data_IF_727511929117
#
_entry.id   IF_727511929117
#
_cell.length_a   1.000
_cell.length_b   1.000
_cell.length_c   1.000
_cell.angle_alpha   90.00
_cell.angle_beta   90.00
_cell.angle_gamma   90.00
#
_symmetry.space_group_name_H-M   'P 1'
#
loop_
_entity.id
_entity.type
_entity.pdbx_description
1 polymer ?
#
# COMPACT_ATOMS: atom_id res chain seq x y z
N UNK A 1 12.43 -17.43 -27.13
CA UNK A 1 11.97 -16.35 -28.39
C UNK A 1 13.06 -15.84 -28.83
N UNK A 2 13.23 -14.44 -28.01
CA UNK A 2 14.12 -12.97 -28.58
C UNK A 2 15.63 -14.05 -28.31
N UNK A 3 16.19 -14.23 -26.71
CA UNK A 3 17.74 -14.96 -26.51
C UNK A 3 17.77 -15.70 -27.42
N UNK A 4 17.38 -16.74 -27.72
CA UNK A 4 16.88 -18.08 -28.78
C UNK A 4 17.31 -17.83 -29.87
N UNK A 5 16.66 -16.69 -30.71
CA UNK A 5 17.01 -16.35 -31.76
C UNK A 5 18.56 -15.10 -32.08
N UNK A 6 19.39 -15.16 -31.11
CA UNK A 6 20.05 -13.92 -31.36
C UNK A 6 21.30 -15.01 -32.14
N UNK A 7 21.55 -16.24 -31.43
CA UNK A 7 22.89 -16.80 -32.23
C UNK A 7 22.74 -16.78 -33.51
N UNK A 8 21.41 -17.43 -34.43
CA UNK A 8 20.90 -17.40 -35.23
C UNK A 8 21.27 -16.52 -36.49
N UNK A 9 20.36 -15.20 -35.46
CA UNK A 9 20.48 -13.91 -36.26
C UNK A 9 21.74 -13.35 -36.60
N UNK A 10 22.90 -13.65 -35.90
CA UNK A 10 23.66 -13.81 -35.52
C UNK A 10 24.73 -14.43 -37.05
N UNK A 11 24.39 -15.85 -36.97
CA UNK A 11 24.90 -16.48 -38.49
C UNK A 11 24.59 -15.99 -39.89
N UNK A 12 23.10 -15.61 -39.47
CA UNK A 12 22.70 -14.96 -41.21
C UNK A 12 23.07 -13.76 -41.24
N UNK A 13 23.12 -12.31 -39.89
CA UNK A 13 24.13 -11.51 -40.58
C UNK A 13 25.64 -11.42 -40.87
N UNK A 14 26.24 -11.86 -40.16
CA UNK A 14 27.83 -12.99 -40.80
C UNK A 14 27.85 -13.28 -41.88
N UNK A 15 26.52 -14.29 -42.56
CA UNK A 15 27.01 -14.32 -43.96
C UNK A 15 26.19 -13.01 -44.69
N UNK A 16 25.62 -12.55 -44.31
CA UNK A 16 25.32 -10.85 -45.27
C UNK A 16 26.51 -10.23 -45.07
N UNK A 17 27.00 -10.09 -44.07
CA UNK A 17 28.71 -9.07 -44.65
C UNK A 17 30.10 -9.93 -45.54
N UNK A 18 29.73 -11.80 -45.65
CA UNK A 18 30.40 -12.42 -46.59
C UNK A 18 30.59 -11.88 -48.24
N UNK A 19 28.74 -11.90 -48.00
CA UNK A 19 28.13 -11.63 -49.57
C UNK A 19 28.64 -10.06 -49.72
N UNK A 20 28.84 -9.55 -49.10
CA UNK A 20 29.20 -7.61 -49.34
C UNK A 20 30.70 -7.51 -49.35
N UNK A 21 31.58 -8.41 -48.66
CA UNK A 21 32.70 -8.56 -48.94
C UNK A 21 33.31 -8.62 -50.30
N UNK A 22 32.79 -9.99 -50.52
CA UNK A 22 33.35 -10.25 -52.08
C UNK A 22 32.29 -9.87 -53.75
N UNK A 23 30.75 -9.40 -53.14
CA UNK A 23 30.16 -8.70 -54.33
C UNK A 23 30.39 -7.19 -54.07
N UNK A 24 29.89 -6.90 -55.40
CA UNK A 24 29.23 -5.61 -55.72
C UNK A 24 27.83 -5.47 -56.22
N UNK A 25 27.05 -4.32 -55.63
CA UNK A 25 26.06 -4.03 -55.99
C UNK A 25 25.34 -3.44 -57.47
N UNK A 26 25.35 -3.99 -58.79
CA UNK A 26 25.33 -3.46 -59.90
C UNK A 26 23.80 -3.00 -60.37
N UNK A 27 23.38 -2.35 -61.29
CA UNK A 27 21.80 -2.38 -61.49
C UNK A 27 22.15 -3.06 -63.10
N UNK A 28 21.04 -4.16 -63.60
CA UNK A 28 20.64 -4.56 -64.81
C UNK A 28 19.11 -4.51 -65.30
N UNK A 29 19.03 -4.23 -66.67
CA UNK A 29 18.08 -3.09 -67.33
C UNK A 29 17.97 -1.97 -68.29
N UNK A 30 17.21 -2.06 -69.07
CA UNK A 30 17.24 -0.64 -69.43
C UNK A 30 16.28 0.32 -68.76
N UNK A 31 16.57 2.00 -69.34
CA UNK A 31 15.58 2.68 -68.58
C UNK A 31 14.39 2.99 -68.45
N UNK A 32 13.59 2.13 -67.23
CA UNK A 32 12.57 1.30 -67.11
C UNK A 32 12.32 0.38 -65.78
N UNK A 33 13.56 -0.63 -65.96
CA UNK A 33 13.25 -1.99 -65.27
C UNK A 33 14.66 -2.24 -64.47
N UNK A 34 15.48 -1.40 -63.77
CA UNK A 34 16.39 -1.66 -63.55
C UNK A 34 16.37 -2.55 -62.29
N UNK A 35 16.77 -3.73 -62.27
CA UNK A 35 16.95 -5.02 -61.37
C UNK A 35 18.50 -4.68 -60.63
N UNK A 36 17.73 -4.89 -59.58
CA UNK A 36 19.60 -5.18 -58.43
C UNK A 36 20.10 -6.16 -58.84
N UNK A 37 21.04 -6.23 -59.08
CA UNK A 37 22.23 -7.92 -59.44
C UNK A 37 23.44 -7.96 -58.61
N UNK A 38 23.69 -8.79 -57.87
CA UNK A 38 25.05 -8.94 -57.43
C UNK A 38 25.97 -9.56 -57.99
N UNK A 39 27.50 -8.52 -58.50
CA UNK A 39 28.56 -9.45 -59.22
C UNK A 39 29.91 -9.39 -58.13
N UNK A 40 30.82 -10.78 -58.86
CA UNK A 40 31.61 -10.49 -57.91
C UNK A 40 32.91 -9.33 -58.32
N UNK A 41 33.20 -9.28 -57.30
CA UNK A 41 34.26 -8.06 -57.30
C UNK A 41 35.88 -8.30 -58.06
N UNK A 42 36.46 -9.38 -57.85
CA UNK A 42 37.30 -9.80 -59.33
C UNK A 42 37.80 -11.25 -59.12
N UNK A 43 38.82 -11.47 -60.16
CA UNK A 43 38.73 -13.06 -60.17
C UNK A 43 39.82 -13.69 -59.25
N UNK A 44 40.13 -13.14 -57.94
CA UNK A 44 40.84 -13.58 -57.28
C UNK A 44 39.71 -14.24 -55.99
N UNK A 45 38.68 -14.05 -56.21
CA UNK A 45 37.51 -14.23 -55.33
C UNK A 45 36.70 -15.71 -55.33
N UNK A 46 37.08 -16.40 -56.76
CA UNK A 46 36.45 -17.79 -57.08
C UNK A 46 36.10 -18.93 -55.62
N UNK A 47 37.77 -18.84 -55.27
CA UNK A 47 37.54 -20.07 -53.86
C UNK A 47 36.62 -19.25 -52.65
N UNK A 48 36.79 -18.21 -51.72
CA UNK A 48 35.76 -17.19 -51.58
C UNK A 48 34.56 -17.48 -51.58
N UNK A 49 34.36 -17.94 -53.12
CA UNK A 49 32.84 -17.68 -53.78
C UNK A 49 31.89 -19.35 -53.48
N UNK A 50 32.60 -20.07 -53.37
CA UNK A 50 32.31 -21.06 -53.33
C UNK A 50 32.75 -21.79 -52.07
N UNK A 51 33.79 -21.22 -50.87
CA UNK A 51 33.19 -20.89 -49.57
C UNK A 51 32.01 -20.58 -49.15
N UNK A 52 31.50 -19.31 -49.65
CA UNK A 52 30.34 -18.50 -49.62
C UNK A 52 28.86 -19.54 -49.80
N UNK A 53 28.76 -19.87 -50.95
CA UNK A 53 27.92 -20.97 -51.25
C UNK A 53 27.85 -22.28 -50.71
N UNK A 54 28.75 -22.82 -50.03
CA UNK A 54 28.79 -23.94 -48.71
C UNK A 54 28.73 -23.25 -47.68
N UNK A 55 28.66 -22.03 -46.90
CA UNK A 55 28.19 -21.53 -46.43
C UNK A 55 27.12 -21.69 -45.99
N UNK A 56 26.64 -20.92 -47.07
CA UNK A 56 25.01 -20.40 -47.33
C UNK A 56 24.39 -21.63 -47.67
N UNK A 57 25.05 -22.59 -47.87
CA UNK A 57 23.77 -23.61 -47.46
C UNK A 57 23.73 -24.63 -46.12
N UNK A 58 25.07 -24.44 -45.40
CA UNK A 58 25.02 -24.85 -44.09
C UNK A 58 24.16 -23.69 -43.21
N UNK A 59 24.65 -22.72 -43.34
CA UNK A 59 23.45 -21.69 -42.47
C UNK A 59 22.07 -21.93 -42.68
N UNK A 60 22.00 -22.28 -43.79
CA UNK A 60 19.89 -22.24 -44.17
C UNK A 60 19.71 -23.57 -43.66
N UNK A 61 20.53 -24.62 -43.67
CA UNK A 61 19.93 -25.76 -43.49
C UNK A 61 20.14 -25.46 -41.41
N UNK A 62 21.01 -25.20 -40.70
CA UNK A 62 20.88 -25.25 -39.47
C UNK A 62 19.99 -24.02 -39.07
N UNK A 63 19.41 -23.14 -39.86
CA UNK A 63 18.54 -21.93 -39.50
C UNK A 63 17.24 -22.37 -39.93
N UNK A 64 16.83 -23.45 -40.53
CA UNK A 64 15.49 -24.00 -41.08
C UNK A 64 14.41 -23.68 -40.46
N UNK A 65 14.36 -24.16 -39.52
CA UNK A 65 13.08 -24.47 -37.98
C UNK A 65 13.68 -23.01 -37.18
N UNK A 66 14.60 -21.80 -37.35
CA UNK A 66 14.54 -20.80 -36.38
C UNK A 66 14.16 -19.99 -37.09
N UNK A 67 14.00 -19.85 -38.24
CA UNK A 67 12.84 -18.66 -39.14
C UNK A 67 11.86 -18.07 -38.41
N UNK A 68 11.78 -16.94 -38.03
CA UNK A 68 10.81 -16.32 -37.47
C UNK A 68 9.34 -16.78 -37.99
N UNK A 69 8.28 -17.47 -36.93
CA UNK A 69 6.89 -17.69 -37.47
C UNK A 69 6.00 -16.85 -37.51
N UNK A 70 4.89 -17.46 -37.76
CA UNK A 70 3.98 -16.56 -38.11
C UNK A 70 3.37 -16.11 -37.04
N UNK A 71 3.86 -17.15 -35.42
CA UNK A 71 3.42 -16.03 -34.34
C UNK A 71 4.40 -15.65 -33.59
N UNK A 72 5.57 -15.92 -34.44
CA UNK A 72 6.77 -15.04 -33.48
C UNK A 72 6.39 -13.61 -34.39
N UNK A 73 6.07 -13.06 -35.16
CA UNK A 73 5.63 -12.17 -36.03
C UNK A 73 4.33 -11.56 -35.06
N UNK A 74 2.95 -12.10 -35.10
CA UNK A 74 2.14 -11.72 -34.06
C UNK A 74 2.37 -11.12 -33.02
N UNK A 75 3.05 -11.88 -31.92
CA UNK A 75 3.46 -11.60 -30.67
C UNK A 75 4.20 -10.05 -30.99
N UNK A 76 4.80 -10.00 -32.20
CA UNK A 76 5.76 -8.71 -32.08
C UNK A 76 4.83 -7.37 -32.55
N UNK A 77 4.08 -7.89 -33.29
CA UNK A 77 2.31 -6.98 -33.41
C UNK A 77 1.74 -6.17 -32.19
N UNK A 78 1.48 -7.59 -31.42
CA UNK A 78 1.03 -7.51 -29.81
C UNK A 78 1.57 -6.73 -29.27
N UNK A 79 2.62 -6.90 -28.96
CA UNK A 79 3.77 -5.97 -28.27
C UNK A 79 4.23 -4.41 -29.06
N UNK A 80 4.21 -4.60 -30.28
CA UNK A 80 3.72 -3.02 -30.94
C UNK A 80 2.48 -1.94 -30.12
N UNK A 81 1.33 -3.02 -30.22
CA UNK A 81 0.16 -2.36 -30.00
C UNK A 81 0.15 -2.20 -28.41
N UNK A 82 0.16 -2.80 -27.90
CA UNK A 82 0.27 -2.99 -26.14
C UNK A 82 1.31 -1.75 -25.83
N UNK A 83 2.12 -1.27 -26.11
CA UNK A 83 3.65 -0.02 -25.99
C UNK A 83 2.61 1.26 -26.95
N UNK A 84 1.77 1.26 -27.53
CA UNK A 84 1.18 2.55 -28.29
C UNK A 84 -0.03 2.34 -26.77
N UNK A 85 -0.68 1.57 -26.41
CA UNK A 85 -1.70 1.53 -25.24
C UNK A 85 -0.85 2.10 -24.49
N UNK A 86 0.03 1.58 -23.33
CA UNK A 86 0.95 1.86 -22.31
C UNK A 86 1.21 3.11 -22.37
N UNK A 87 1.91 4.14 -23.79
CA UNK A 87 1.88 4.96 -24.34
C UNK A 87 0.89 6.32 -23.77
N UNK A 88 -0.55 5.66 -24.50
CA UNK A 88 -1.68 6.85 -24.46
C UNK A 88 -2.40 6.89 -22.91
N UNK A 89 -2.19 5.81 -22.49
CA UNK A 89 -2.38 5.77 -21.26
C UNK A 89 -1.89 6.52 -19.95
N UNK A 90 -0.22 6.54 -20.39
CA UNK A 90 0.44 7.58 -19.68
C UNK A 90 0.60 8.58 -19.54
N UNK A 91 0.25 9.10 -21.13
CA UNK A 91 -0.02 10.95 -21.27
C UNK A 91 -1.00 11.27 -20.43
N UNK A 92 -2.19 9.98 -20.27
CA UNK A 92 -3.27 10.48 -19.43
C UNK A 92 -3.08 10.30 -18.00
N UNK A 93 -2.21 9.61 -17.58
CA UNK A 93 -2.24 9.63 -16.11
C UNK A 93 -1.04 10.74 -16.22
N UNK A 94 0.29 11.20 -17.07
CA UNK A 94 0.66 12.77 -16.61
C UNK A 94 -0.40 13.84 -16.99
N UNK A 95 -0.93 14.22 -17.65
CA UNK A 95 -2.09 15.00 -17.70
C UNK A 95 -2.70 15.08 -16.37
N UNK A 96 -3.46 13.79 -15.97
CA UNK A 96 -4.48 14.25 -14.54
C UNK A 96 -3.28 14.45 -13.27
N UNK A 97 -2.53 13.91 -13.54
CA UNK A 97 -1.04 14.40 -12.41
C UNK A 97 -0.80 15.62 -12.16
N UNK A 98 -0.46 16.17 -13.76
CA UNK A 98 -0.29 17.87 -13.62
C UNK A 98 -1.03 18.62 -13.22
N UNK A 99 -3.00 18.40 -13.43
CA UNK A 99 -3.96 19.16 -13.64
C UNK A 99 -4.07 19.19 -11.62
N UNK A 100 -3.80 17.66 -10.90
CA UNK A 100 -3.84 17.32 -9.87
C UNK A 100 -2.64 18.41 -9.22
N UNK A 101 -1.62 18.15 -9.55
CA UNK A 101 -0.21 19.38 -8.85
C UNK A 101 -0.83 20.99 -8.42
N UNK A 102 -1.01 21.21 -9.91
CA UNK A 102 -1.52 22.65 -10.21
C UNK A 102 -3.02 23.22 -9.23
N UNK A 103 -3.82 21.97 -9.13
CA UNK A 103 -5.12 22.25 -8.05
C UNK A 103 -4.40 22.09 -6.68
N UNK A 104 -3.69 21.16 -6.28
CA UNK A 104 -3.26 20.89 -4.59
C UNK A 104 -1.68 22.48 -4.49
N UNK A 105 -0.97 22.78 -5.37
CA UNK A 105 -1.00 24.46 -5.26
C UNK A 105 -1.30 25.19 -4.78
N UNK A 106 -2.92 25.52 -5.99
CA UNK A 106 -3.84 26.68 -5.64
C UNK A 106 -3.93 26.76 -3.94
N UNK A 107 -4.02 25.57 -3.09
CA UNK A 107 -4.51 26.10 -1.80
C UNK A 107 -3.10 26.66 -1.11
N UNK A 108 -1.98 26.58 -1.46
CA UNK A 108 -1.00 27.15 -0.98
C UNK A 108 -0.60 28.83 -1.12
N UNK A 109 -2.00 29.15 -2.63
CA UNK A 109 -1.67 30.73 -2.89
C UNK A 109 -2.88 31.01 -2.55
N UNK A 110 -3.94 30.89 -1.82
CA UNK A 110 -4.96 31.76 -1.14
C UNK A 110 -4.86 32.36 -0.23
N UNK A 111 -4.98 33.35 -0.04
CA UNK A 111 -4.61 33.86 1.12
C UNK A 111 -5.50 33.79 2.35
N UNK A 112 -6.74 32.95 1.74
CA UNK A 112 -7.70 32.51 3.42
C UNK A 112 -6.73 31.82 4.30
N UNK A 113 -6.87 31.68 5.00
CA UNK A 113 -6.48 31.11 6.27
C UNK A 113 -6.83 29.27 6.07
N UNK A 114 -6.41 28.72 4.79
CA UNK A 114 -6.45 27.58 4.77
C UNK A 114 -6.05 26.28 5.55
N UNK A 115 -4.84 26.64 6.55
CA UNK A 115 -4.39 25.43 7.22
C UNK A 115 -5.10 25.55 8.54
N UNK A 116 -6.02 26.59 8.93
CA UNK A 116 -7.02 26.83 9.82
C UNK A 116 -8.26 26.00 9.55
N UNK A 117 -8.88 25.80 8.66
CA UNK A 117 -9.69 24.83 8.39
C UNK A 117 -9.21 23.04 8.14
N UNK A 118 -9.87 22.04 8.84
CA UNK A 118 -9.70 20.88 8.98
C UNK A 118 -10.04 20.28 7.81
N UNK A 119 -11.21 20.60 7.15
CA UNK A 119 -11.90 19.92 5.84
C UNK A 119 -10.99 20.48 5.13
N UNK A 120 -10.44 21.67 4.55
CA UNK A 120 -9.67 21.51 3.51
C UNK A 120 -8.02 21.07 3.60
N UNK A 121 -7.65 21.23 5.10
CA UNK A 121 -6.39 20.42 5.21
C UNK A 121 -6.40 18.59 4.78
N UNK A 122 -7.67 18.25 4.96
CA UNK A 122 -8.02 16.60 5.05
C UNK A 122 -7.93 16.62 3.42
N UNK A 123 -8.72 17.41 2.66
CA UNK A 123 -9.23 17.19 0.94
C UNK A 123 -7.30 17.35 0.53
N UNK A 124 -6.51 18.27 1.11
CA UNK A 124 -5.42 18.84 0.38
C UNK A 124 -4.61 17.63 0.73
N UNK A 125 -4.46 16.52 1.80
CA UNK A 125 -3.62 15.31 2.17
C UNK A 125 -4.31 14.36 0.99
N UNK A 126 -5.62 14.16 1.16
CA UNK A 126 -5.95 13.34 -0.16
C UNK A 126 -5.47 13.18 -1.51
N UNK A 127 -5.54 15.03 -1.91
CA UNK A 127 -5.00 14.61 -2.98
C UNK A 127 -3.62 14.40 -3.21
N UNK A 128 -2.69 14.69 -1.78
CA UNK A 128 -1.51 14.31 -1.88
C UNK A 128 -1.21 13.11 -2.33
N UNK A 129 -1.72 12.22 -1.41
CA UNK A 129 -1.72 10.58 -2.04
C UNK A 129 -2.50 10.71 -2.83
N UNK A 130 -3.34 10.80 -3.64
CA UNK A 130 -3.46 10.36 -4.98
C UNK A 130 -2.33 11.32 -6.06
N UNK A 131 -2.10 11.73 -5.65
CA UNK A 131 -0.85 12.22 -6.38
C UNK A 131 0.64 11.34 -6.58
N UNK A 132 0.87 10.93 -5.22
CA UNK A 132 1.98 10.48 -4.87
C UNK A 132 1.67 8.58 -5.82
N UNK A 133 0.43 8.18 -5.55
CA UNK A 133 -0.35 6.89 -6.62
C UNK A 133 0.02 7.15 -7.64
N UNK A 134 -0.55 8.36 -8.41
CA UNK A 134 -0.36 8.57 -9.65
C UNK A 134 1.33 8.40 -10.51
N UNK A 135 1.89 8.98 -9.32
CA UNK A 135 3.39 9.11 -9.73
C UNK A 135 3.90 7.86 -9.77
N UNK A 136 3.42 6.93 -8.90
CA UNK A 136 3.97 5.94 -8.72
C UNK A 136 3.83 4.73 -10.15
N UNK A 137 2.26 5.26 -10.50
CA UNK A 137 1.66 4.63 -11.90
C UNK A 137 2.72 5.04 -13.22
N UNK A 138 3.03 6.71 -13.23
CA UNK A 138 3.21 6.85 -14.38
C UNK A 138 4.79 6.44 -14.37
N UNK A 139 5.95 6.09 -13.03
CA UNK A 139 7.31 5.48 -12.87
C UNK A 139 6.81 4.08 -13.82
N UNK A 140 5.74 3.14 -13.16
CA UNK A 140 5.41 1.92 -13.57
C UNK A 140 5.41 1.83 -14.86
N UNK A 141 4.62 2.63 -15.89
CA UNK A 141 3.97 2.67 -16.88
C UNK A 141 5.65 3.58 -17.67
N UNK A 142 6.12 3.80 -16.97
CA UNK A 142 7.51 4.41 -17.53
C UNK A 142 8.47 2.88 -17.81
N UNK A 143 8.96 2.85 -17.16
CA UNK A 143 9.85 1.09 -16.95
C UNK A 143 9.02 -0.02 -17.96
N UNK A 144 7.44 -0.46 -18.07
CA UNK A 144 7.47 -0.81 -18.78
C UNK A 144 7.36 -0.70 -20.11
N UNK A 145 7.14 0.58 -20.64
CA UNK A 145 7.32 1.20 -21.90
C UNK A 145 8.45 1.04 -22.16
N UNK A 146 9.79 1.57 -21.31
CA UNK A 146 11.33 1.54 -22.12
C UNK A 146 11.76 -0.19 -22.27
N UNK A 147 11.07 -0.71 -21.07
CA UNK A 147 11.79 -2.31 -21.33
C UNK A 147 10.95 -2.99 -22.71
N UNK A 148 9.74 -2.54 -23.19
CA UNK A 148 9.12 -2.89 -24.17
C UNK A 148 9.77 -2.66 -25.54
N UNK A 149 9.95 -1.14 -25.29
CA UNK A 149 10.78 -0.39 -26.52
C UNK A 149 11.69 -1.02 -26.93
N UNK A 150 12.96 -1.59 -26.12
CA UNK A 150 14.12 -2.32 -26.39
C UNK A 150 14.04 -3.90 -26.70
N UNK A 151 12.99 -4.63 -26.28
CA UNK A 151 12.44 -5.81 -26.56
C UNK A 151 11.87 -5.72 -28.29
N UNK A 152 11.03 -5.00 -28.23
CA UNK A 152 10.33 -4.91 -29.71
C UNK A 152 11.03 -4.32 -30.68
N UNK A 153 12.19 -3.52 -30.39
CA UNK A 153 13.00 -2.74 -30.69
C UNK A 153 14.09 -3.65 -31.52
N UNK A 154 14.54 -4.84 -30.68
CA UNK A 154 15.38 -5.74 -31.07
C UNK A 154 14.78 -6.96 -32.06
N UNK A 155 13.93 -7.21 -31.43
CA UNK A 155 12.90 -7.88 -31.89
C UNK A 155 12.59 -7.95 -33.36
N UNK A 156 12.36 -6.38 -34.17
CA UNK A 156 12.26 -5.86 -35.31
C UNK A 156 13.64 -5.54 -35.93
N UNK A 157 14.50 -5.54 -35.27
CA UNK A 157 16.07 -5.70 -35.61
C UNK A 157 16.36 -6.80 -36.15
N UNK A 158 16.53 -7.81 -35.39
CA UNK A 158 16.13 -9.03 -36.22
C UNK A 158 15.43 -9.94 -37.43
N UNK A 159 14.77 -9.08 -37.22
CA UNK A 159 13.35 -9.70 -38.39
C UNK A 159 13.50 -8.72 -39.89
N UNK A 160 14.28 -7.64 -39.12
CA UNK A 160 14.95 -6.92 -40.18
C UNK A 160 16.04 -7.52 -41.15
N UNK A 161 17.50 -7.67 -40.39
CA UNK A 161 18.05 -8.57 -40.51
C UNK A 161 17.71 -10.14 -41.43
N UNK A 162 16.93 -10.73 -41.07
CA UNK A 162 16.25 -12.25 -41.44
C UNK A 162 15.84 -11.19 -43.23
N UNK A 163 15.15 -10.83 -43.29
CA UNK A 163 14.87 -10.06 -44.27
C UNK A 163 15.20 -9.67 -45.65
N UNK A 164 17.01 -9.11 -45.05
CA UNK A 164 17.66 -8.36 -45.56
C UNK A 164 18.05 -9.63 -45.84
N UNK A 165 18.93 -10.91 -45.55
CA UNK A 165 19.40 -11.94 -45.71
C UNK A 165 19.08 -12.78 -46.83
N UNK A 166 17.87 -12.73 -46.34
CA UNK A 166 16.78 -13.55 -47.85
C UNK A 166 16.95 -13.17 -49.05
N UNK A 167 17.11 -11.73 -48.70
CA UNK A 167 17.05 -10.83 -50.03
C UNK A 167 18.40 -10.92 -50.72
N UNK A 168 19.15 -10.55 -49.96
CA UNK A 168 20.81 -10.75 -50.28
C UNK A 168 20.80 -12.32 -50.70
N UNK A 169 20.68 -13.28 -50.16
CA UNK A 169 20.91 -14.45 -50.64
C UNK A 169 20.30 -14.76 -52.06
N UNK A 170 19.12 -14.84 -52.24
CA UNK A 170 18.16 -14.69 -53.44
C UNK A 170 18.95 -13.46 -55.08
N UNK A 171 19.72 -12.61 -54.19
CA UNK A 171 20.08 -12.11 -55.83
C UNK A 171 21.51 -12.79 -55.46
N UNK A 172 22.44 -13.45 -54.83
CA UNK A 172 23.42 -14.79 -54.89
C UNK A 172 22.69 -15.69 -55.95
N UNK A 173 21.74 -16.31 -55.77
CA UNK A 173 20.99 -17.56 -56.03
C UNK A 173 20.62 -17.12 -57.87
N UNK A 174 20.70 -15.87 -57.94
CA UNK A 174 20.27 -14.83 -59.21
C UNK A 174 21.14 -14.40 -59.90
N UNK A 175 22.63 -14.82 -59.54
CA UNK A 175 23.93 -14.05 -60.20
C UNK A 175 24.08 -14.85 -61.50
N UNK A 176 23.52 -16.05 -61.60
CA UNK A 176 23.79 -16.71 -63.16
C UNK A 176 22.86 -16.29 -64.46
N UNK A 177 21.83 -15.32 -64.00
CA UNK A 177 20.93 -14.83 -64.88
C UNK A 177 21.80 -13.31 -64.99
N UNK A 178 22.80 -12.77 -64.64
CA UNK A 178 23.08 -11.61 -64.78
C UNK A 178 23.78 -11.46 -66.51
N UNK A 179 22.77 -10.56 -67.33
CA UNK A 179 23.78 -10.21 -68.21
C UNK A 179 24.82 -9.47 -68.88
N UNK A 180 25.06 -8.65 -67.85
CA UNK A 180 25.72 -7.32 -68.11
C UNK A 180 27.38 -7.90 -67.97
N UNK A 181 28.37 -7.53 -68.82
CA UNK A 181 29.44 -7.09 -69.15
C UNK A 181 30.94 -7.85 -68.07
N UNK A 182 30.83 -9.15 -67.51
CA UNK A 182 31.17 -9.76 -66.50
C UNK A 182 32.78 -10.14 -67.53
N UNK A 183 33.93 -10.20 -67.02
CA UNK A 183 34.93 -10.63 -67.58
C UNK A 183 34.47 -12.57 -68.34
N UNK A 184 34.62 -12.74 -69.16
CA UNK A 184 34.17 -14.02 -69.40
C UNK A 184 34.91 -15.39 -68.66
N UNK A 185 35.69 -15.43 -68.29
CA UNK A 185 36.23 -15.97 -67.11
C UNK A 185 35.66 -16.37 -66.11
N UNK A 186 34.96 -15.09 -65.68
CA UNK A 186 34.06 -14.99 -64.08
C UNK A 186 32.82 -15.76 -64.53
N UNK A 187 32.51 -15.20 -66.26
CA UNK A 187 30.90 -15.52 -66.50
C UNK A 187 31.08 -16.77 -66.45
N UNK A 188 32.39 -17.93 -66.93
CA UNK A 188 32.11 -18.62 -67.54
C UNK A 188 32.09 -19.99 -65.74
N UNK A 189 32.86 -19.54 -65.20
CA UNK A 189 32.73 -19.94 -63.33
C UNK A 189 31.35 -20.13 -62.98
N UNK A 190 30.70 -18.84 -62.92
CA UNK A 190 29.32 -18.09 -62.29
C UNK A 190 28.45 -19.49 -62.85
N UNK A 191 28.45 -19.96 -64.45
CA UNK A 191 27.78 -20.75 -65.15
C UNK A 191 28.07 -21.90 -64.29
N UNK A 192 29.20 -22.47 -64.20
CA UNK A 192 29.80 -23.83 -63.49
C UNK A 192 29.02 -23.99 -62.53
N UNK A 193 28.74 -23.17 -61.42
CA UNK A 193 27.82 -23.30 -60.38
C UNK A 193 26.39 -22.82 -60.08
N UNK A 194 25.93 -22.87 -61.81
CA UNK A 194 24.35 -22.93 -62.05
C UNK A 194 23.40 -24.03 -61.27
N UNK A 195 23.95 -24.54 -61.15
CA UNK A 195 23.09 -25.84 -60.34
C UNK A 195 22.90 -25.44 -58.22
N UNK A 196 24.15 -25.09 -57.97
CA UNK A 196 24.46 -24.52 -57.00
C UNK A 196 23.38 -23.10 -56.31
N UNK A 197 23.64 -22.24 -57.42
CA UNK A 197 22.92 -21.27 -57.08
C UNK A 197 21.25 -21.68 -57.35
N UNK A 198 20.78 -22.12 -58.34
CA UNK A 198 19.66 -22.58 -58.65
C UNK A 198 18.80 -22.76 -57.43
N UNK A 199 19.77 -24.12 -56.92
CA UNK A 199 19.48 -24.76 -55.28
C UNK A 199 19.50 -23.75 -54.51
N UNK A 200 20.27 -22.96 -54.22
CA UNK A 200 20.24 -21.62 -53.31
C UNK A 200 19.01 -20.50 -53.46
N UNK A 201 18.72 -20.35 -54.48
CA UNK A 201 17.49 -19.59 -55.14
C UNK A 201 16.19 -19.96 -54.34
N UNK A 202 16.02 -21.45 -55.24
CA UNK A 202 14.96 -22.37 -54.59
C UNK A 202 14.37 -22.83 -53.00
N UNK A 203 15.89 -22.75 -52.26
CA UNK A 203 15.56 -22.69 -51.18
C UNK A 203 15.06 -21.40 -50.27
N UNK A 204 15.34 -20.07 -50.83
CA UNK A 204 15.35 -18.71 -49.79
C UNK A 204 14.48 -18.20 -50.64
N UNK A 205 13.57 -18.74 -52.16
CA UNK A 205 12.53 -17.99 -52.27
C UNK A 205 11.11 -18.45 -51.07
N UNK A 206 11.03 -19.51 -51.05
CA UNK A 206 9.82 -19.96 -50.02
C UNK A 206 9.70 -19.23 -48.64
N UNK A 207 10.71 -18.54 -48.04
CA UNK A 207 10.91 -18.24 -46.88
C UNK A 207 10.76 -16.96 -47.05
N UNK A 208 11.55 -16.37 -48.09
CA UNK A 208 11.31 -15.20 -48.56
C UNK A 208 9.56 -14.41 -48.63
N UNK A 209 9.65 -14.72 -49.37
CA UNK A 209 7.93 -14.68 -49.45
C UNK A 209 6.57 -15.16 -48.61
N UNK A 210 7.24 -16.19 -47.76
CA UNK A 210 6.20 -15.91 -46.40
C UNK A 210 6.92 -14.55 -45.37
N UNK A 211 8.04 -13.95 -45.27
CA UNK A 211 8.10 -13.17 -44.66
C UNK A 211 7.54 -11.53 -45.18
N UNK A 212 8.10 -11.10 -46.26
CA UNK A 212 7.90 -10.43 -47.08
C UNK A 212 6.36 -10.13 -46.80
N UNK A 213 5.36 -11.24 -46.88
CA UNK A 213 3.72 -11.06 -46.59
C UNK A 213 4.04 -11.31 -45.45
N UNK A 214 4.33 -11.42 -44.56
CA UNK A 214 4.50 -11.08 -43.40
C UNK A 214 4.56 -9.81 -42.43
N UNK A 215 5.66 -9.15 -42.94
CA UNK A 215 6.02 -7.90 -42.53
C UNK A 215 5.74 -6.88 -43.42
N UNK A 216 5.03 -6.47 -44.82
CA UNK A 216 4.84 -5.95 -45.51
C UNK A 216 3.45 -5.45 -45.03
N UNK A 217 3.36 -4.37 -44.48
CA UNK A 217 2.71 -3.39 -43.78
C UNK A 217 1.32 -2.77 -44.62
N UNK A 218 1.62 -2.99 -46.03
CA UNK A 218 0.56 -2.54 -47.10
C UNK A 218 -0.08 -4.18 -47.70
N UNK A 219 0.55 -5.24 -47.34
CA UNK A 219 -0.32 -6.48 -47.63
C UNK A 219 -1.70 -6.84 -46.61
N UNK A 220 -2.62 -6.71 -47.47
CA UNK A 220 -3.94 -6.86 -46.64
C UNK A 220 -4.03 -8.06 -45.50
N UNK A 221 -3.00 -9.23 -45.88
CA UNK A 221 -3.08 -10.29 -44.72
C UNK A 221 -3.02 -9.75 -43.80
N UNK A 222 -1.29 -9.16 -43.70
CA UNK A 222 -0.59 -8.44 -42.58
C UNK A 222 -1.77 -7.34 -41.64
N UNK A 223 -1.88 -6.73 -42.85
CA UNK A 223 -3.12 -5.47 -41.93
C UNK A 223 -4.30 -6.35 -41.05
N UNK A 224 -4.89 -7.34 -41.74
CA UNK A 224 -6.49 -8.20 -41.02
C UNK A 224 -5.68 -8.81 -40.14
N UNK A 225 -4.41 -9.15 -40.07
CA UNK A 225 -4.03 -9.96 -39.10
C UNK A 225 -3.69 -8.78 -37.90
N UNK A 226 -3.21 -7.92 -38.07
CA UNK A 226 -2.91 -6.63 -37.07
C UNK A 226 -4.01 -6.33 -36.26
N UNK A 227 -5.30 -6.09 -37.39
CA UNK A 227 -6.55 -5.22 -36.21
C UNK A 227 -7.14 -6.82 -35.22
N UNK A 228 -6.63 -8.30 -35.84
CA UNK A 228 -7.49 -9.26 -35.02
C UNK A 228 -6.56 -8.87 -33.89
N UNK A 229 -5.22 -8.59 -34.26
CA UNK A 229 -4.44 -8.91 -32.69
C UNK A 229 -4.72 -7.90 -31.82
N UNK A 230 -5.01 -6.97 -32.29
CA UNK A 230 -5.25 -5.42 -31.75
C UNK A 230 -6.85 -5.74 -30.56
N UNK A 231 -7.92 -6.40 -31.84
CA UNK A 231 -9.31 -6.37 -31.04
C UNK A 231 -8.89 -7.47 -29.85
N UNK A 232 -8.15 -8.49 -30.25
CA UNK A 232 -7.78 -9.69 -28.91
C UNK A 232 -7.56 -8.89 -27.69
N UNK A 233 -6.50 -7.94 -28.15
CA UNK A 233 -5.77 -6.87 -26.93
C UNK A 233 -6.16 -6.76 -26.09
N UNK A 234 -7.33 -5.58 -26.84
CA UNK A 234 -8.30 -4.48 -26.74
C UNK A 234 -9.68 -5.38 -25.62
N UNK A 235 -9.92 -6.43 -25.93
CA UNK A 235 -10.51 -7.37 -25.52
C UNK A 235 -10.12 -7.83 -24.16
N UNK A 236 -8.68 -8.59 -24.43
CA UNK A 236 -8.08 -8.86 -22.92
C UNK A 236 -8.14 -7.59 -21.99
N UNK A 237 -7.66 -6.49 -22.54
CA UNK A 237 -7.93 -5.31 -21.49
C UNK A 237 -9.06 -4.96 -20.98
N UNK A 238 -9.84 -5.11 -21.67
CA UNK A 238 -11.63 -4.82 -21.35
C UNK A 238 -11.97 -5.74 -20.34
N UNK A 239 -11.93 -6.90 -20.20
CA UNK A 239 -12.09 -8.27 -19.30
C UNK A 239 -11.14 -7.91 -18.43
N UNK A 240 -9.75 -7.61 -18.11
CA UNK A 240 -9.09 -7.79 -17.15
C UNK A 240 -9.34 -6.21 -15.90
N UNK A 241 -9.90 -5.08 -16.78
CA UNK A 241 -10.25 -3.80 -16.31
C UNK A 241 -11.48 -4.18 -15.71
N UNK A 242 -12.28 -4.98 -15.77
CA UNK A 242 -13.86 -5.35 -15.60
C UNK A 242 -13.31 -6.12 -14.72
N UNK A 243 -13.11 -7.12 -14.60
CA UNK A 243 -12.35 -8.07 -13.06
C UNK A 243 -11.93 -7.28 -12.68
N UNK A 244 -10.73 -6.31 -12.44
CA UNK A 244 -10.31 -5.32 -11.07
C UNK A 244 -11.13 -4.39 -10.85
N UNK A 245 -12.06 -3.83 -11.46
CA UNK A 245 -13.39 -3.25 -10.81
C UNK A 245 -13.85 -3.68 -9.75
N UNK A 246 -14.32 -4.80 -10.51
CA UNK A 246 -15.26 -5.79 -9.29
C UNK A 246 -14.32 -6.15 -8.18
N UNK A 247 -12.99 -6.45 -8.28
CA UNK A 247 -12.15 -6.56 -6.84
C UNK A 247 -11.96 -5.22 -6.02
N UNK A 248 -12.35 -4.33 -6.83
CA UNK A 248 -11.96 -2.61 -5.81
C UNK A 248 -13.59 -2.60 -5.42
N UNK A 249 -14.53 -3.01 -6.11
CA UNK A 249 -15.65 -3.09 -5.31
C UNK A 249 -16.19 -3.58 -4.14
N UNK A 250 -15.80 -5.04 -4.27
CA UNK A 250 -15.61 -5.96 -3.19
C UNK A 250 -14.55 -5.03 -1.71
N UNK A 251 -13.85 -4.90 -2.15
CA UNK A 251 -12.62 -4.40 -1.23
C UNK A 251 -13.46 -2.97 -0.40
N UNK A 252 -13.96 -2.19 -1.50
CA UNK A 252 -15.03 -1.01 -0.77
C UNK A 252 -15.88 -1.09 -0.12
N UNK A 253 -16.67 -2.56 0.10
CA UNK A 253 -17.52 -2.95 0.56
C UNK A 253 -17.36 -3.79 2.05
N UNK A 254 -15.79 -4.28 1.73
CA UNK A 254 -15.59 -4.90 3.05
C UNK A 254 -14.98 -3.99 4.08
N UNK A 255 -14.07 -2.64 3.56
CA UNK A 255 -13.55 -1.49 4.13
C UNK A 255 -15.02 -0.59 5.02
N UNK A 256 -15.81 -0.45 4.48
CA UNK A 256 -16.93 0.10 4.78
C UNK A 256 -17.55 -0.75 5.90
N UNK A 257 -17.55 -1.97 5.58
CA UNK A 257 -18.12 -2.75 6.71
C UNK A 257 -17.49 -2.62 8.18
N UNK A 258 -16.16 -3.21 7.36
CA UNK A 258 -15.14 -3.17 8.44
C UNK A 258 -14.93 -1.74 9.65
N UNK A 259 -15.39 -0.30 8.75
CA UNK A 259 -15.88 1.02 9.57
C UNK A 259 -16.86 0.98 10.46
N UNK A 260 -17.70 0.31 9.49
CA UNK A 260 -18.92 0.12 10.52
C UNK A 260 -19.16 -0.72 11.85
N UNK A 261 -18.78 -1.57 11.97
CA UNK A 261 -17.73 -2.51 12.73
C UNK A 261 -17.31 -1.73 13.92
N UNK A 262 -16.26 -1.09 13.56
CA UNK A 262 -15.26 -0.26 14.42
C UNK A 262 -16.42 0.92 15.02
N UNK A 263 -17.36 1.66 14.46
CA UNK A 263 -17.88 2.33 15.01
C UNK A 263 -18.54 1.85 16.03
N UNK A 264 -19.65 1.05 15.33
CA UNK A 264 -20.67 0.03 16.78
C UNK A 264 -20.00 -0.17 17.88
N UNK A 265 -18.75 -0.63 17.96
CA UNK A 265 -17.87 -1.60 18.65
C UNK A 265 -17.75 -0.08 19.55
N UNK A 266 -16.92 0.82 19.03
CA UNK A 266 -16.60 2.29 19.88
C UNK A 266 -17.67 2.52 20.60
N UNK A 267 -19.17 2.54 20.15
CA UNK A 267 -20.34 2.99 20.50
C UNK A 267 -20.49 2.67 21.67
N UNK A 268 -20.15 1.16 21.47
CA UNK A 268 -20.79 0.29 22.69
C UNK A 268 -19.61 0.29 24.11
N UNK A 269 -18.42 0.67 23.71
CA UNK A 269 -17.39 1.03 24.70
C UNK A 269 -17.87 2.35 25.57
N UNK A 270 -18.43 3.49 24.61
CA UNK A 270 -18.95 4.67 25.73
C UNK A 270 -19.94 4.66 25.82
N UNK A 271 -21.14 3.67 25.99
CA UNK A 271 -22.32 3.32 26.00
C UNK A 271 -22.03 2.33 28.03
N UNK A 272 -20.55 1.49 27.63
CA UNK A 272 -20.43 0.50 28.77
C UNK A 272 -19.93 1.82 29.87
N UNK A 273 -18.84 2.32 29.26
CA UNK A 273 -17.78 3.34 30.49
C UNK A 273 -19.12 4.40 30.78
N UNK A 274 -20.22 4.89 30.06
CA UNK A 274 -21.31 5.50 30.71
C UNK A 274 -22.00 5.19 32.06
N UNK A 275 -22.35 3.58 31.92
CA UNK A 275 -22.98 2.98 32.44
C UNK A 275 -22.41 2.59 33.61
N UNK A 276 -20.92 2.77 33.46
CA UNK A 276 -20.28 1.67 35.07
C UNK A 276 -19.64 3.47 35.63
N UNK A 277 -19.88 4.69 35.13
CA UNK A 277 -19.40 5.55 35.86
C UNK A 277 -21.19 5.84 36.48
N UNK A 278 -22.17 5.90 35.77
CA UNK A 278 -23.35 6.03 36.68
C UNK A 278 -23.72 5.34 37.80
N UNK A 279 -23.29 3.96 37.44
CA UNK A 279 -23.49 3.17 38.67
C UNK A 279 -22.38 3.00 39.93
N UNK A 280 -21.20 3.42 39.47
CA UNK A 280 -20.44 3.92 40.38
C UNK A 280 -20.78 5.36 41.33
N UNK A 281 -21.11 6.22 40.72
CA UNK A 281 -21.63 7.34 41.17
C UNK A 281 -23.08 7.38 41.89
N UNK A 282 -24.02 5.92 41.56
CA UNK A 282 -25.10 5.57 42.53
C UNK A 282 -24.53 5.11 43.91
N UNK A 283 -23.32 4.48 43.40
CA UNK A 283 -22.96 3.36 44.90
C UNK A 283 -22.31 4.39 45.72
N UNK A 284 -21.55 5.98 45.26
CA UNK A 284 -21.16 6.70 46.43
C UNK A 284 -22.32 7.34 47.01
N UNK A 285 -23.37 7.62 46.28
CA UNK A 285 -24.68 8.78 47.17
C UNK A 285 -24.87 7.45 48.03
N UNK A 286 -25.15 6.21 47.40
CA UNK A 286 -25.76 5.20 48.67
C UNK A 286 -24.92 5.25 49.62
N UNK A 287 -23.78 4.84 49.79
CA UNK A 287 -22.76 4.93 50.65
C UNK A 287 -22.49 6.15 51.42
N UNK A 288 -22.82 7.53 51.02
CA UNK A 288 -22.98 8.53 51.56
C UNK A 288 -24.41 8.97 52.08
N UNK A 289 -25.61 8.39 51.75
CA UNK A 289 -26.71 8.68 52.47
C UNK A 289 -26.42 7.25 53.51
N UNK A 290 -25.99 6.40 53.54
CA UNK A 290 -25.63 5.48 54.44
C UNK A 290 -24.70 6.09 56.14
N UNK A 291 -23.74 7.03 55.57
CA UNK A 291 -22.87 7.53 56.40
C UNK A 291 -23.68 8.40 57.46
N UNK A 292 -24.69 9.40 56.67
CA UNK A 292 -25.52 10.24 57.04
C UNK A 292 -26.78 10.01 58.15
N UNK A 293 -27.00 8.38 57.72
CA UNK A 293 -28.20 7.99 58.79
C UNK A 293 -27.20 7.16 59.58
N UNK A 294 -26.06 6.86 60.29
CA UNK A 294 -25.31 5.99 60.75
C UNK A 294 -25.04 6.95 62.06
N UNK A 295 -24.31 8.43 61.04
CA UNK A 295 -24.40 9.98 62.33
C UNK A 295 -25.35 10.15 62.77
N UNK A 296 -26.66 10.60 62.21
CA UNK A 296 -27.84 10.83 62.80
C UNK A 296 -28.28 9.30 64.04
N UNK A 297 -28.37 8.41 63.93
CA UNK A 297 -28.39 7.23 64.52
C UNK A 297 -27.07 7.57 65.93
N UNK A 298 -25.83 7.69 65.99
CA UNK A 298 -24.96 8.24 66.91
C UNK A 298 -25.33 8.80 67.61
N UNK A 299 -25.91 10.17 67.09
CA UNK A 299 -25.74 11.67 67.73
C UNK A 299 -27.11 10.92 68.30
N UNK A 300 -28.28 10.64 68.30
CA UNK A 300 -29.59 10.59 68.99
C UNK A 300 -28.78 9.29 69.83
N UNK A 301 -28.47 8.88 70.02
CA UNK A 301 -27.77 7.78 71.12
C UNK A 301 -27.29 8.22 72.12
N UNK A 302 -26.38 9.58 71.82
CA UNK A 302 -25.49 10.20 72.28
C UNK A 302 -26.08 10.91 73.34
N UNK A 303 -27.12 11.86 72.78
CA UNK A 303 -28.19 12.72 73.49
C UNK A 303 -29.23 11.78 74.21
N UNK A 304 -29.78 10.63 74.13
CA UNK A 304 -29.70 9.47 74.76
C UNK A 304 -29.54 9.48 76.27
N UNK A 305 -28.22 9.41 75.94
CA UNK A 305 -27.24 8.77 77.10
C UNK A 305 -26.91 9.96 77.57
N UNK A 306 -26.70 11.21 77.37
CA UNK A 306 -26.76 12.44 78.20
C UNK A 306 -28.15 13.06 78.53
N UNK A 307 -29.16 12.54 78.56
CA UNK A 307 -30.85 12.50 78.98
C UNK A 307 -30.84 11.86 79.99
N UNK A 308 -30.20 10.68 79.86
CA UNK A 308 -30.44 9.90 81.17
C UNK A 308 -29.16 9.70 82.07
N UNK A 309 -28.26 10.29 81.77
CA UNK A 309 -27.27 10.89 82.94
C UNK A 309 -27.07 11.88 83.55
N UNK A 310 -28.19 12.95 82.75
CA UNK A 310 -29.10 13.99 83.72
C UNK A 310 -30.40 13.56 84.49
N UNK A 311 -30.94 13.11 84.21
CA UNK A 311 -31.75 12.55 84.91
C UNK A 311 -31.91 11.40 86.02
N UNK A 312 -30.20 10.53 85.66
CA UNK A 312 -29.50 10.14 87.10
C UNK A 312 -29.02 11.18 87.98
N UNK A 313 -28.82 12.12 87.65
CA UNK A 313 -27.80 13.34 88.10
C UNK A 313 -28.95 13.92 89.15
N UNK A 314 -29.96 14.17 88.51
CA UNK A 314 -31.05 14.85 89.38
C UNK A 314 -31.75 13.82 90.15
N UNK A 315 -32.06 12.28 90.09
CA UNK A 315 -32.78 12.09 91.14
C UNK A 315 -31.30 11.71 91.86
N UNK A 316 -30.29 11.57 91.84
CA UNK A 316 -29.16 11.75 93.09
C UNK A 316 -28.78 12.72 94.04
N UNK A 317 -29.28 14.17 93.21
CA UNK A 317 -29.38 15.28 93.53
C UNK A 317 -30.93 15.45 94.49
N UNK A 318 -32.07 14.82 94.02
CA UNK A 318 -33.05 14.67 94.68
C UNK A 318 -33.01 13.86 96.42
N UNK A 319 -32.10 12.62 95.83
CA UNK A 319 -32.28 11.94 96.72
C UNK A 319 -31.28 12.63 98.02
N UNK A 320 -29.77 13.10 97.44
CA UNK A 320 -29.24 13.90 98.24
C UNK A 320 -30.08 15.44 99.19
N UNK A 321 -31.00 15.90 98.64
CA UNK A 321 -31.66 16.98 98.86
C UNK A 321 -32.80 15.95 100.42
N UNK A 322 -33.14 15.18 99.37
CA UNK A 322 -34.38 14.59 100.59
C UNK A 322 -33.90 13.91 101.98
N UNK A 323 -32.27 13.45 101.74
CA UNK A 323 -31.26 13.05 102.69
C UNK A 323 -31.21 14.38 103.96
N UNK A 324 -30.93 15.36 103.34
CA UNK A 324 -30.90 16.41 103.84
C UNK A 324 -32.31 17.21 103.89
N UNK A 325 -33.21 17.14 103.92
CA UNK A 325 -34.33 17.60 104.69
C UNK A 325 -35.13 16.78 105.81
N UNK A 326 -34.74 15.61 105.54
CA UNK A 326 -35.00 13.88 106.75
C UNK A 326 -33.93 14.75 107.54
N UNK A 327 -32.49 14.87 107.07
CA UNK A 327 -31.89 14.77 108.36
C UNK A 327 -32.19 16.61 109.38
N UNK A 328 -32.61 17.40 108.59
CA UNK A 328 -33.13 18.63 108.77
C UNK A 328 -34.15 18.51 109.84
N UNK A 329 -35.26 17.38 109.01
CA UNK A 329 -36.59 17.43 109.91
C UNK A 329 -36.30 16.25 111.12
N UNK A 330 -35.47 15.54 111.43
CA UNK A 330 -35.15 14.68 112.15
C UNK A 330 -34.46 15.72 113.47
N UNK A 331 -33.50 16.80 112.80
CA UNK A 331 -33.07 17.61 113.94
C UNK A 331 -34.05 18.81 114.37
N UNK A 332 -35.13 18.99 113.42
CA UNK A 332 -36.61 19.75 113.75
C UNK A 332 -37.38 18.81 114.76
N UNK A 333 -37.48 17.84 114.43
CA UNK A 333 -38.54 17.08 115.37
C UNK A 333 -37.41 16.87 116.51
N UNK A 334 -36.19 16.45 117.05
CA UNK A 334 -35.15 16.52 118.35
C UNK A 334 -35.22 17.87 118.69
N UNK A 335 -35.11 18.96 117.70
CA UNK A 335 -35.08 20.14 118.13
C UNK A 335 -36.41 21.10 119.34
N UNK A 336 -37.76 20.54 118.27
CA UNK A 336 -38.83 20.39 119.08
C UNK A 336 -38.98 19.60 120.53
N UNK A 337 -38.28 18.63 120.64
CA UNK A 337 -38.20 17.76 121.79
C UNK A 337 -37.38 17.98 122.83
N UNK A 338 -36.00 18.93 122.57
CA UNK A 338 -34.88 19.41 122.90
C UNK A 338 -35.47 20.81 123.72
N UNK A 339 -36.42 21.40 122.86
CA UNK A 339 -37.16 23.10 123.60
C UNK A 339 -37.66 22.95 124.81
N UNK A 340 -38.90 21.96 124.90
CA UNK A 340 -39.49 21.58 126.49
C UNK A 340 -38.83 21.34 127.41
N UNK A 341 -37.25 20.81 127.24
CA UNK A 341 -36.64 20.24 128.70
C UNK A 341 -35.18 21.24 128.71
N UNK A 342 -35.62 22.56 128.76
CA UNK A 342 -35.32 23.43 129.44
C UNK A 342 -33.43 23.80 129.93
N UNK A 343 -33.24 24.77 129.76
CA UNK A 343 -32.44 25.91 130.50
C UNK A 343 -31.26 24.82 131.27
N UNK A 344 -30.10 24.75 130.98
CA UNK A 344 -28.69 24.48 131.51
C UNK A 344 -27.47 24.18 131.11
N UNK A 345 -26.95 24.94 130.87
CA UNK A 345 -25.13 25.48 130.75
C UNK A 345 -24.20 24.33 129.97
N UNK A 346 -23.68 24.77 128.92
CA UNK A 346 -21.79 25.06 129.24
C UNK A 346 -20.97 23.70 128.97
N UNK A 347 -19.90 23.87 128.16
CA UNK A 347 -19.25 24.16 127.78
C UNK A 347 -18.27 23.59 126.67
N UNK A 348 -17.59 24.31 125.77
CA UNK A 348 -15.90 23.33 125.08
C UNK A 348 -16.07 22.61 124.36
N UNK A 349 -15.75 22.14 123.34
CA UNK A 349 -14.36 22.96 123.06
C UNK A 349 -13.66 22.15 121.54
N UNK A 350 -12.99 22.60 120.78
CA UNK A 350 -11.61 22.14 119.96
C UNK A 350 -11.90 21.64 118.54
N UNK A 351 -11.87 22.68 117.75
CA UNK A 351 -10.75 22.77 116.15
C UNK A 351 -9.91 20.73 116.48
N UNK A 352 -9.42 21.00 115.17
CA UNK A 352 -9.52 21.73 113.78
C UNK A 352 -9.21 20.78 112.78
N UNK A 353 -8.87 21.25 111.50
CA UNK A 353 -7.96 20.93 109.90
C UNK A 353 -7.90 19.46 109.45
N UNK A 354 -7.77 19.36 108.20
CA UNK A 354 -7.35 20.02 107.07
C UNK A 354 -6.82 18.40 105.76
N UNK A 355 -6.42 19.36 104.83
CA UNK A 355 -5.75 18.52 104.20
C UNK A 355 -6.80 17.52 103.24
N UNK A 356 -6.41 17.24 101.92
CA UNK A 356 -5.37 17.29 100.90
C UNK A 356 -5.90 16.61 99.08
N UNK A 357 -5.58 17.62 98.36
CA UNK A 357 -4.55 17.05 97.84
C UNK A 357 -6.04 16.17 96.59
N UNK A 358 -5.56 16.20 94.91
CA UNK A 358 -4.71 16.55 94.23
C UNK A 358 -5.68 16.39 92.78
N UNK A 359 -5.11 16.83 91.84
CA UNK A 359 -4.05 17.10 90.76
C UNK A 359 -3.71 15.90 89.79
N UNK A 360 -4.61 16.37 88.45
CA UNK A 360 -3.75 16.24 87.08
C UNK A 360 -3.65 14.62 86.74
N UNK A 361 -3.17 14.33 85.55
CA UNK A 361 -3.48 14.15 84.30
C UNK A 361 -3.08 13.00 83.90
N UNK A 362 -3.49 12.50 81.81
CA UNK A 362 -2.55 11.62 81.08
C UNK A 362 -3.96 11.52 80.06
N UNK A 363 -3.40 12.20 78.91
CA UNK A 363 -1.78 11.64 77.88
C UNK A 363 -2.00 10.74 77.41
N UNK A 364 -2.07 10.79 75.97
CA UNK A 364 -1.48 9.93 74.89
C UNK A 364 -2.33 9.17 74.50
N UNK A 365 -2.64 9.18 73.38
CA UNK A 365 -1.42 8.05 71.71
C UNK A 365 -2.18 8.26 70.81
N UNK A 366 -1.34 9.09 69.35
CA UNK A 366 -0.62 8.63 68.13
C UNK A 366 -2.07 8.44 67.04
N UNK A 367 -2.25 9.47 66.23
CA UNK A 367 -0.58 10.13 65.44
C UNK A 367 -0.09 8.64 64.01
N UNK A 368 -0.60 8.85 62.93
CA UNK A 368 -0.10 8.24 61.74
C UNK A 368 -0.98 7.05 61.14
N UNK A 369 -0.58 7.02 59.90
CA UNK A 369 0.24 7.10 58.75
C UNK A 369 -1.03 6.85 56.95
N UNK A 370 -0.97 7.89 56.08
CA UNK A 370 0.03 7.98 55.19
C UNK A 370 0.04 6.51 54.43
N UNK A 371 0.05 6.38 53.20
CA UNK A 371 1.19 5.44 52.57
C UNK A 371 0.07 4.09 51.59
N UNK A 372 -0.28 4.27 50.53
CA UNK A 372 0.30 4.33 49.33
C UNK A 372 0.88 2.61 49.16
N UNK A 373 -0.01 2.01 48.12
CA UNK A 373 0.18 1.09 47.13
C UNK A 373 -0.74 1.40 45.95
#
# INVERSE_FOLDING_TARGET
>A
MVKQAEGVTKKIVNLTKSIEAITTRGWDGEQGERKTVLRLKSIVDKDKFEELLRKANEVLRETENEVPTKDAVSKIDEAEHLKLMCTGIRKEVDYTLNALKEAIKSYDYLDVNYSGNALAMEVKNAGEEIRDVLQNVTNVLGNVTVQNRFSVGEAKGRLEAWKKAYAELKLVGEMHEVKVMLPEEVKSFVEGKRVELEALKSKVEGPKKVFDNRTDRKNKETEARRNTTIEEVDKRLKEANAAELLLMEEEKKKIAEDDKRRAEEERRRVEEEKARLAAEEKRMLDEEKAKMEEKKRVAEEAERKKAADKARLAKEEQERSAKQEEAKRAKEEEAKRAAEKAKKKKDGSSRPALVLSSLVPLLLFVLGCTLVC
#
